data_IF_765379683013
#
_entry.id   IF_765379683013
#
_cell.length_a   1.000
_cell.length_b   1.000
_cell.length_c   1.000
_cell.angle_alpha   90.00
_cell.angle_beta   90.00
_cell.angle_gamma   90.00
#
_symmetry.space_group_name_H-M   'P 1'
#
loop_
_entity.id
_entity.type
_entity.pdbx_description
1 polymer ?
#
# COMPACT_ATOMS: atom_id res chain seq x y z
N UNK A 1 8.19 -26.45 -4.63
CA UNK A 1 8.31 -25.03 -4.93
C UNK A 1 7.81 -25.62 -6.42
N UNK A 2 7.76 -26.51 -7.01
CA UNK A 2 7.63 -26.59 -8.60
C UNK A 2 5.99 -25.78 -9.04
N UNK A 3 5.32 -25.57 -7.67
CA UNK A 3 3.96 -24.71 -8.01
C UNK A 3 3.87 -23.46 -8.29
N UNK A 4 4.87 -23.24 -8.29
CA UNK A 4 5.25 -21.18 -8.69
C UNK A 4 4.86 -21.27 -9.81
N UNK A 5 4.71 -22.24 -10.79
CA UNK A 5 4.75 -22.20 -12.50
C UNK A 5 3.65 -22.74 -13.22
N UNK A 6 3.33 -24.11 -12.52
CA UNK A 6 2.16 -24.84 -12.93
C UNK A 6 1.02 -23.55 -13.85
N UNK A 7 0.96 -24.29 -14.79
CA UNK A 7 -0.31 -23.65 -15.70
C UNK A 7 -1.68 -23.53 -15.21
N UNK A 8 -2.36 -22.38 -15.56
CA UNK A 8 -3.64 -22.26 -15.32
C UNK A 8 -4.53 -23.95 -15.63
N UNK A 9 -4.29 -24.44 -14.49
CA UNK A 9 -5.65 -25.92 -14.59
C UNK A 9 -6.60 -24.72 -13.72
N UNK A 10 -8.26 -24.85 -14.44
CA UNK A 10 -9.30 -24.71 -14.10
C UNK A 10 -9.79 -25.27 -12.86
N UNK A 11 -10.22 -25.28 -12.16
CA UNK A 11 -10.66 -25.48 -10.55
C UNK A 11 -11.17 -26.98 -10.80
N UNK A 12 -10.40 -28.22 -10.06
CA UNK A 12 -10.76 -29.33 -10.31
C UNK A 12 -12.15 -28.97 -9.39
N UNK A 13 -12.80 -29.68 -10.55
CA UNK A 13 -14.40 -29.82 -9.97
C UNK A 13 -14.35 -30.89 -8.37
N UNK A 14 -15.91 -29.59 -8.18
CA UNK A 14 -16.15 -29.44 -6.42
C UNK A 14 -16.83 -30.82 -6.04
N UNK A 15 -16.25 -32.13 -5.91
CA UNK A 15 -16.97 -33.41 -5.36
C UNK A 15 -16.23 -33.50 -3.75
N UNK A 16 -15.81 -32.50 -2.89
CA UNK A 16 -15.49 -32.97 -1.91
C UNK A 16 -17.00 -32.29 -0.79
N UNK A 17 -17.06 -32.84 0.56
CA UNK A 17 -17.70 -32.76 1.65
C UNK A 17 -18.54 -31.00 1.26
N UNK A 18 -19.34 -31.10 2.03
CA UNK A 18 -20.21 -29.31 1.52
C UNK A 18 -19.34 -28.58 2.45
N UNK A 19 -18.77 -29.08 3.88
CA UNK A 19 -17.31 -28.11 4.34
C UNK A 19 -16.05 -27.81 3.55
N UNK A 20 -15.57 -28.85 2.97
CA UNK A 20 -14.80 -28.34 1.72
C UNK A 20 -15.15 -27.29 0.33
N UNK A 21 -16.64 -27.33 0.73
CA UNK A 21 -17.30 -26.29 -1.00
C UNK A 21 -17.13 -24.79 -0.16
N UNK A 22 -17.54 -24.71 1.37
CA UNK A 22 -17.22 -23.41 2.18
C UNK A 22 -16.01 -22.85 2.01
N UNK A 23 -15.58 -23.77 2.79
CA UNK A 23 -13.79 -23.17 2.48
C UNK A 23 -13.42 -23.16 1.34
N UNK A 24 -13.61 -23.66 -0.28
CA UNK A 24 -13.87 -23.37 -1.42
C UNK A 24 -13.69 -22.20 -2.14
N UNK A 25 -15.12 -21.55 -1.34
CA UNK A 25 -15.47 -20.39 -1.77
C UNK A 25 -15.09 -19.04 -0.83
N UNK A 26 -14.61 -19.63 0.26
CA UNK A 26 -13.98 -18.32 1.10
C UNK A 26 -12.71 -18.04 0.45
N UNK A 27 -11.87 -18.75 0.10
CA UNK A 27 -10.54 -18.84 -0.78
C UNK A 27 -10.39 -18.37 -2.11
N UNK A 28 -11.73 -18.26 -2.44
CA UNK A 28 -12.19 -18.19 -4.04
C UNK A 28 -11.85 -16.24 -3.85
N UNK A 29 -13.17 -16.16 -3.20
CA UNK A 29 -13.57 -14.53 -2.22
C UNK A 29 -11.95 -13.95 -1.70
N UNK A 30 -11.33 -14.63 -1.02
CA UNK A 30 -10.03 -13.81 -0.98
C UNK A 30 -8.91 -13.50 -1.77
N UNK A 31 -9.15 -14.88 -3.17
CA UNK A 31 -7.85 -14.43 -4.22
C UNK A 31 -8.71 -12.91 -5.26
N UNK A 32 -9.77 -12.82 -4.91
CA UNK A 32 -11.23 -11.94 -5.93
C UNK A 32 -10.66 -10.79 -4.92
N UNK A 33 -10.39 -10.96 -3.87
CA UNK A 33 -10.17 -9.27 -2.63
C UNK A 33 -8.53 -9.16 -3.29
N UNK A 34 -7.62 -10.37 -2.89
CA UNK A 34 -6.37 -9.52 -3.21
C UNK A 34 -6.22 -9.17 -4.54
N UNK A 35 -6.70 -9.58 -5.60
CA UNK A 35 -6.64 -8.97 -7.44
C UNK A 35 -7.22 -7.73 -7.58
N UNK A 36 -8.13 -7.49 -6.54
CA UNK A 36 -8.87 -6.06 -6.92
C UNK A 36 -8.39 -4.92 -5.68
N UNK A 37 -7.36 -5.19 -4.65
CA UNK A 37 -6.68 -4.52 -3.90
C UNK A 37 -5.69 -3.20 -4.98
N UNK A 38 -5.28 -3.56 -5.85
CA UNK A 38 -4.54 -2.37 -6.69
C UNK A 38 -5.12 -1.60 -7.56
N UNK A 39 -6.82 -1.51 -7.83
CA UNK A 39 -7.43 -0.68 -8.53
C UNK A 39 -8.96 -0.72 -7.75
N UNK A 40 -9.23 -0.98 -6.52
CA UNK A 40 -10.48 -0.91 -6.42
C UNK A 40 -10.78 -1.15 -4.93
N UNK A 41 -10.92 -0.10 -3.79
CA UNK A 41 -11.09 -0.20 -2.78
C UNK A 41 -12.44 -0.94 -1.89
N UNK A 42 -13.48 -0.90 -3.17
CA UNK A 42 -14.68 -1.04 -2.72
C UNK A 42 -14.89 -2.51 -2.95
N UNK A 43 -14.20 -2.84 -4.13
CA UNK A 43 -14.67 -4.75 -4.33
C UNK A 43 -13.82 -5.03 -3.45
N UNK A 44 -12.38 -4.61 -3.10
CA UNK A 44 -11.46 -5.34 -2.09
C UNK A 44 -12.54 -5.45 -0.26
N UNK A 45 -13.08 -4.27 -0.48
CA UNK A 45 -13.51 -4.25 1.24
C UNK A 45 -14.78 -5.97 1.00
N UNK A 46 -15.47 -5.37 0.07
CA UNK A 46 -16.59 -6.58 -0.45
C UNK A 46 -16.22 -7.98 -0.89
N UNK A 47 -15.22 -8.15 -0.99
CA UNK A 47 -14.75 -9.51 -1.22
C UNK A 47 -14.16 -10.20 -0.22
N UNK A 48 -13.43 -8.65 0.83
CA UNK A 48 -12.48 -9.34 2.10
C UNK A 48 -14.59 -9.54 2.87
N UNK A 49 -15.02 -8.72 3.22
CA UNK A 49 -16.27 -8.95 4.17
C UNK A 49 -17.17 -10.60 3.61
N UNK A 50 -17.34 -10.36 2.57
CA UNK A 50 -17.81 -12.37 1.89
C UNK A 50 -17.07 -13.36 2.28
N UNK A 51 -15.63 -12.80 2.05
CA UNK A 51 -14.88 -14.10 2.50
C UNK A 51 -14.64 -14.11 4.45
N UNK A 52 -14.75 -12.96 5.00
CA UNK A 52 -15.03 -13.05 6.29
C UNK A 52 -16.45 -14.08 6.56
N UNK A 53 -17.61 -13.80 6.23
CA UNK A 53 -18.87 -14.66 6.45
C UNK A 53 -19.02 -16.34 6.29
N UNK A 54 -18.64 -16.02 5.18
CA UNK A 54 -18.38 -17.69 4.38
C UNK A 54 -16.77 -18.17 5.60
N UNK A 55 -16.17 -17.42 5.70
CA UNK A 55 -15.10 -17.99 6.56
C UNK A 55 -15.59 -18.55 8.21
N UNK A 56 -16.51 -17.89 8.67
CA UNK A 56 -17.22 -17.96 10.13
C UNK A 56 -17.82 -19.22 10.15
N UNK A 57 -18.83 -19.13 8.70
CA UNK A 57 -19.31 -20.56 8.68
C UNK A 57 -18.35 -21.77 8.05
N UNK A 58 -17.58 -21.35 7.80
CA UNK A 58 -16.46 -23.08 7.67
C UNK A 58 -15.83 -23.23 8.82
N UNK A 59 -15.56 -21.94 10.01
CA UNK A 59 -15.22 -22.80 11.29
C UNK A 59 -16.50 -23.58 11.75
N UNK A 60 -17.69 -23.32 11.91
CA UNK A 60 -18.84 -23.86 12.47
C UNK A 60 -18.94 -24.89 11.96
N UNK A 61 -18.56 -25.20 10.50
CA UNK A 61 -18.61 -26.72 9.59
C UNK A 61 -17.66 -27.66 10.62
N UNK A 62 -16.47 -27.16 10.23
CA UNK A 62 -15.58 -27.46 11.08
C UNK A 62 -14.05 -26.74 11.45
N UNK A 63 -14.46 -26.89 13.05
CA UNK A 63 -13.85 -26.50 14.15
C UNK A 63 -11.93 -26.14 14.04
N UNK A 64 -11.80 -27.41 13.18
CA UNK A 64 -10.07 -27.79 13.39
C UNK A 64 -9.65 -26.52 12.38
N UNK A 65 -10.00 -25.52 11.50
CA UNK A 65 -10.17 -24.98 10.75
C UNK A 65 -9.46 -23.56 11.57
N UNK A 66 -9.91 -23.52 12.84
CA UNK A 66 -9.48 -22.40 13.81
C UNK A 66 -8.23 -22.63 14.65
N UNK A 67 -7.88 -23.64 13.90
CA UNK A 67 -6.28 -24.38 14.55
C UNK A 67 -5.28 -23.50 14.40
N UNK A 68 -5.18 -22.56 13.30
CA UNK A 68 -4.13 -21.40 13.00
C UNK A 68 -4.11 -20.20 13.74
N UNK A 69 -4.92 -20.03 14.10
CA UNK A 69 -5.47 -18.76 14.94
C UNK A 69 -4.35 -19.15 16.10
N UNK A 70 -4.21 -19.85 17.08
CA UNK A 70 -3.28 -19.82 17.46
C UNK A 70 -1.60 -19.44 17.86
N UNK A 71 -1.55 -19.73 16.04
CA UNK A 71 -0.31 -19.29 15.52
C UNK A 71 0.62 -17.60 16.27
N UNK A 72 1.39 -17.13 16.43
CA UNK A 72 2.25 -16.14 16.55
C UNK A 72 1.84 -15.51 15.89
N UNK A 73 1.34 -15.22 14.84
CA UNK A 73 1.47 -14.23 13.49
C UNK A 73 -0.16 -13.69 13.99
N UNK A 74 -0.66 -14.63 13.68
CA UNK A 74 -2.51 -14.62 13.86
C UNK A 74 -2.90 -13.81 15.40
N UNK A 75 -2.17 -14.38 16.40
CA UNK A 75 -1.92 -13.38 17.82
C UNK A 75 -1.60 -12.07 17.96
N UNK A 76 -0.23 -12.20 17.22
CA UNK A 76 0.01 -10.74 17.19
C UNK A 76 -0.92 -9.70 16.48
N UNK A 77 -1.62 -10.20 15.36
CA UNK A 77 -2.04 -9.44 14.44
C UNK A 77 -4.08 -9.33 15.51
N UNK A 78 -4.48 -10.35 16.35
CA UNK A 78 -5.66 -10.26 17.05
C UNK A 78 -5.08 -9.48 18.36
N UNK A 79 -4.23 -9.46 19.08
CA UNK A 79 -3.91 -8.68 19.98
C UNK A 79 -3.27 -7.47 19.70
N UNK A 80 -3.13 -6.75 18.09
CA UNK A 80 -2.94 -5.46 18.17
C UNK A 80 -4.22 -4.97 18.03
N UNK A 81 -5.48 -5.56 16.97
CA UNK A 81 -6.65 -5.49 17.14
C UNK A 81 -7.14 -5.19 18.37
N UNK A 82 -7.39 -6.25 19.36
CA UNK A 82 -7.63 -6.36 20.66
C UNK A 82 -7.25 -4.90 21.21
N UNK A 83 -6.04 -3.98 21.39
CA UNK A 83 -5.58 -3.14 21.89
C UNK A 83 -5.80 -1.56 21.43
N UNK A 84 -6.38 -2.00 19.91
CA UNK A 84 -7.03 -1.02 19.08
C UNK A 84 -8.12 -0.37 19.57
N UNK A 85 -8.91 -1.56 19.68
CA UNK A 85 -10.48 -1.92 20.63
C UNK A 85 -10.50 -1.31 21.76
N UNK A 86 -9.40 -1.95 22.56
CA UNK A 86 -8.99 -1.55 24.22
C UNK A 86 -9.11 0.20 24.24
N UNK A 87 -7.97 0.82 23.23
CA UNK A 87 -8.16 1.63 23.00
C UNK A 87 -9.33 3.07 23.06
N UNK A 88 -10.64 2.12 22.50
CA UNK A 88 -12.05 3.15 21.62
C UNK A 88 -12.20 3.53 23.52
N UNK A 89 -11.79 2.66 24.16
CA UNK A 89 -12.99 2.97 26.10
C UNK A 89 -12.01 3.80 26.62
N UNK A 90 -11.10 4.71 26.23
CA UNK A 90 -10.96 6.27 26.75
C UNK A 90 -10.12 6.97 25.69
N UNK A 91 -10.80 6.90 24.55
CA UNK A 91 -10.70 7.82 23.50
C UNK A 91 -11.13 9.36 24.03
N UNK A 92 -10.67 10.38 23.47
CA UNK A 92 -11.00 11.76 23.26
C UNK A 92 -11.75 11.95 21.85
N UNK A 93 -11.52 10.93 20.77
CA UNK A 93 -11.52 11.30 19.62
C UNK A 93 -13.49 11.46 19.55
N UNK A 94 -14.17 12.15 18.53
CA UNK A 94 -15.21 12.13 18.61
C UNK A 94 -15.44 11.09 17.81
N UNK A 95 -17.08 10.37 17.15
CA UNK A 95 -17.46 8.62 16.85
C UNK A 95 -17.21 8.85 15.93
N UNK A 96 -17.39 9.39 14.69
CA UNK A 96 -17.18 9.58 13.06
C UNK A 96 -15.16 9.18 13.14
N UNK A 97 -14.55 10.24 13.99
CA UNK A 97 -13.12 9.58 13.63
C UNK A 97 -12.62 8.03 14.42
N UNK A 98 -13.39 7.59 15.19
CA UNK A 98 -13.36 6.31 16.19
C UNK A 98 -13.69 5.26 14.99
N UNK A 99 -15.18 5.48 14.43
CA UNK A 99 -15.53 4.73 13.87
C UNK A 99 -14.59 4.67 12.52
N UNK A 100 -13.92 5.68 12.11
CA UNK A 100 -13.01 5.84 11.06
C UNK A 100 -12.03 4.50 11.36
N UNK A 101 -11.17 4.92 12.48
CA UNK A 101 -9.86 4.38 12.94
C UNK A 101 -10.43 2.78 13.17
N UNK A 102 -11.41 2.71 13.69
CA UNK A 102 -12.11 0.61 14.20
C UNK A 102 -11.70 0.12 12.47
N UNK A 103 -12.44 0.85 11.69
CA UNK A 103 -12.73 0.22 10.40
C UNK A 103 -11.25 -0.15 9.38
N UNK A 104 -10.02 0.96 10.14
CA UNK A 104 -8.90 1.48 9.22
C UNK A 104 -8.37 -0.16 9.72
N UNK A 105 -8.47 -0.49 10.95
CA UNK A 105 -7.57 -1.35 11.86
C UNK A 105 -8.41 -2.96 11.37
N UNK A 106 -9.75 -3.31 11.44
CA UNK A 106 -10.39 -4.26 11.21
C UNK A 106 -10.21 -5.12 10.06
N UNK A 107 -8.92 -4.56 9.21
CA UNK A 107 -8.27 -5.29 8.15
C UNK A 107 -6.79 -5.64 8.51
N UNK A 108 -6.73 -5.75 10.06
CA UNK A 108 -5.97 -7.00 10.56
C UNK A 108 -6.26 -8.35 10.71
N UNK A 109 -8.02 -8.66 10.57
CA UNK A 109 -8.76 -9.30 10.61
C UNK A 109 -8.64 -10.65 9.09
N UNK A 110 -7.42 -9.87 8.44
CA UNK A 110 -7.70 -10.58 6.77
C UNK A 110 -6.25 -11.45 7.30
N UNK A 111 -4.92 -11.54 7.87
CA UNK A 111 -4.27 -11.67 8.31
C UNK A 111 -4.22 -13.51 8.85
N UNK A 112 -5.10 -13.25 10.41
CA UNK A 112 -5.80 -14.64 10.61
C UNK A 112 -6.57 -15.79 9.56
N UNK A 113 -7.54 -14.89 9.11
CA UNK A 113 -8.32 -15.36 8.06
C UNK A 113 -7.34 -16.16 7.08
N UNK A 114 -6.42 -15.23 6.50
CA UNK A 114 -5.56 -15.91 5.36
C UNK A 114 -4.56 -16.77 5.75
N UNK A 115 -4.14 -17.23 6.90
CA UNK A 115 -3.26 -17.69 7.64
C UNK A 115 -4.52 -19.18 7.60
N UNK A 116 -5.52 -19.24 7.91
CA UNK A 116 -6.37 -20.36 8.47
C UNK A 116 -7.07 -21.45 6.92
N UNK A 117 -7.17 -20.29 6.15
CA UNK A 117 -7.49 -20.78 4.54
C UNK A 117 -6.37 -20.92 4.19
N UNK A 118 -4.99 -20.81 4.13
CA UNK A 118 -3.96 -21.34 3.62
C UNK A 118 -3.51 -22.96 4.59
N UNK A 119 -4.06 -22.84 5.33
CA UNK A 119 -3.26 -24.16 6.62
C UNK A 119 -3.62 -25.51 5.92
N UNK A 120 -5.13 -25.11 5.36
CA UNK A 120 -5.03 -26.73 4.29
C UNK A 120 -5.46 -26.66 2.94
N UNK A 121 -4.23 -25.32 2.40
CA UNK A 121 -4.45 -25.44 1.08
C UNK A 121 -2.90 -24.51 0.61
N UNK A 122 -1.97 -26.15 0.77
CA UNK A 122 -0.76 -24.61 0.31
C UNK A 122 -0.17 -23.84 -0.64
N UNK A 123 -1.04 -24.49 -1.47
CA UNK A 123 -1.21 -23.48 -3.17
C UNK A 123 -1.55 -22.05 -2.97
N UNK A 124 -2.36 -21.89 -1.74
CA UNK A 124 -3.26 -20.85 -1.74
C UNK A 124 -2.58 -19.03 -1.49
N UNK A 125 -1.62 -19.57 -1.06
CA UNK A 125 -0.27 -18.23 -0.65
C UNK A 125 0.21 -17.80 -2.50
N UNK A 126 0.95 -18.67 -3.02
CA UNK A 126 1.22 -18.49 -4.39
C UNK A 126 0.37 -18.38 -5.27
N UNK A 127 -0.65 -18.75 -4.62
CA UNK A 127 -1.94 -18.01 -5.73
C UNK A 127 -2.22 -16.39 -5.25
N UNK A 128 -2.60 -16.10 -4.16
CA UNK A 128 -3.00 -14.89 -3.97
C UNK A 128 -1.76 -14.25 -4.16
N UNK A 129 -0.47 -14.63 -4.21
CA UNK A 129 0.53 -13.81 -4.76
C UNK A 129 0.51 -13.66 -6.30
N UNK A 130 0.13 -14.85 -6.86
CA UNK A 130 -0.24 -14.49 -8.95
C UNK A 130 -1.84 -13.63 -9.15
N UNK A 131 -2.35 -13.50 -7.93
CA UNK A 131 -3.53 -12.97 -8.48
C UNK A 131 -3.65 -11.70 -7.74
N UNK A 132 -2.57 -11.02 -6.90
CA UNK A 132 -1.82 -9.98 -6.90
C UNK A 132 -1.20 -9.09 -7.95
N UNK A 133 -0.20 -9.79 -8.38
CA UNK A 133 0.48 -9.60 -9.77
C UNK A 133 -0.25 -9.37 -10.63
N UNK A 134 -1.24 -10.33 -10.85
CA UNK A 134 -2.29 -10.10 -12.12
C UNK A 134 -3.14 -8.50 -12.13
N UNK A 135 -3.53 -8.08 -10.70
CA UNK A 135 -3.92 -6.95 -10.35
C UNK A 135 -3.32 -5.67 -10.58
N UNK A 136 -1.93 -5.69 -9.95
CA UNK A 136 -0.89 -5.12 -10.46
C UNK A 136 -0.71 -4.63 -11.75
N UNK A 137 -0.70 -5.95 -12.71
CA UNK A 137 -0.64 -5.96 -14.39
C UNK A 137 -2.18 -4.88 -14.42
N UNK A 138 -3.00 -5.14 -14.13
CA UNK A 138 -4.60 -4.38 -14.89
C UNK A 138 -4.07 -3.11 -14.33
N UNK A 139 -3.66 -2.31 -12.87
CA UNK A 139 -3.09 -1.47 -12.85
C UNK A 139 -1.86 -0.63 -13.42
N UNK A 140 -0.97 -1.33 -13.96
CA UNK A 140 -0.22 -0.37 -14.54
C UNK A 140 -0.57 -0.55 -16.15
N UNK A 141 -1.26 -1.43 -16.82
CA UNK A 141 -1.62 -1.16 -18.06
C UNK A 141 -2.80 -0.04 -17.90
N UNK A 142 -3.50 0.65 -17.23
CA UNK A 142 -4.56 1.56 -16.96
C UNK A 142 -3.24 2.69 -16.76
N UNK A 143 -2.74 3.05 -16.17
CA UNK A 143 -1.49 4.07 -15.99
C UNK A 143 -0.85 4.42 -17.17
N UNK A 144 -0.61 2.75 -18.45
CA UNK A 144 -0.12 3.47 -19.70
C UNK A 144 -1.11 3.92 -20.33
N UNK A 145 -2.21 3.27 -20.49
CA UNK A 145 -3.99 3.66 -21.20
C UNK A 145 -3.58 5.20 -20.47
N UNK A 146 -3.51 5.75 -19.71
CA UNK A 146 -3.33 7.13 -19.42
C UNK A 146 -2.47 8.27 -19.61
N UNK A 147 -1.66 7.57 -19.62
CA UNK A 147 0.17 8.27 -20.29
C UNK A 147 -0.23 8.44 -21.55
N UNK A 148 -1.21 7.35 -22.57
CA UNK A 148 -1.34 7.33 -24.25
C UNK A 148 -2.53 8.50 -23.87
N UNK A 149 -3.95 9.07 -23.33
CA UNK A 149 -4.78 9.68 -23.89
C UNK A 149 -5.90 8.60 -23.78
N UNK A 150 -5.79 7.61 -23.91
CA UNK A 150 -6.58 6.08 -24.32
C UNK A 150 -7.21 5.79 -23.15
N UNK A 151 -7.34 6.43 -21.99
CA UNK A 151 -8.32 5.95 -21.04
C UNK A 151 -9.63 6.74 -20.91
N UNK A 152 -10.43 6.10 -21.17
CA UNK A 152 -11.84 6.63 -20.86
C UNK A 152 -12.16 7.16 -19.28
N UNK A 153 -12.41 8.65 -19.81
CA UNK A 153 -12.64 9.40 -18.45
C UNK A 153 -14.22 9.21 -18.00
N UNK A 154 -14.64 9.49 -16.87
CA UNK A 154 -16.03 9.37 -16.27
C UNK A 154 -16.76 11.12 -15.95
N UNK A 155 -17.77 11.20 -16.61
CA UNK A 155 -18.32 12.18 -16.26
C UNK A 155 -19.23 12.12 -15.00
N UNK A 156 -19.61 10.83 -14.61
CA UNK A 156 -19.84 10.64 -13.62
C UNK A 156 -18.71 10.83 -12.14
N UNK A 157 -17.86 10.75 -12.42
CA UNK A 157 -16.51 10.67 -11.56
C UNK A 157 -16.78 9.40 -10.99
N UNK A 158 -17.07 8.33 -10.95
CA UNK A 158 -16.88 6.75 -10.40
C UNK A 158 -15.41 6.72 -10.12
N UNK A 159 -14.38 6.76 -10.93
CA UNK A 159 -13.14 6.66 -10.92
C UNK A 159 -12.22 7.86 -11.38
N UNK A 160 -11.02 7.65 -10.67
CA UNK A 160 -9.79 9.10 -10.92
C UNK A 160 -8.95 8.89 -11.38
N UNK A 161 -8.74 9.70 -13.01
CA UNK A 161 -7.85 9.65 -14.10
C UNK A 161 -7.28 10.77 -14.13
N UNK A 162 -5.85 10.59 -13.75
CA UNK A 162 -5.05 11.81 -14.04
C UNK A 162 -4.80 12.13 -15.45
N UNK A 163 -3.67 13.47 -15.58
CA UNK A 163 -3.56 13.78 -16.79
C UNK A 163 -2.02 12.99 -17.68
N UNK A 164 -1.99 13.19 -19.09
CA UNK A 164 -0.46 12.63 -19.20
C UNK A 164 0.77 13.31 -18.47
N UNK A 165 0.42 14.52 -17.41
CA UNK A 165 1.59 14.97 -17.32
C UNK A 165 1.92 14.42 -15.75
N UNK A 166 0.63 13.92 -14.80
CA UNK A 166 0.60 13.31 -13.60
C UNK A 166 -0.29 11.99 -13.96
N UNK A 167 0.12 10.73 -14.80
CA UNK A 167 -0.86 9.61 -15.32
C UNK A 167 -0.97 8.65 -13.76
N UNK A 168 -1.94 9.05 -13.25
CA UNK A 168 -2.51 8.25 -12.21
C UNK A 168 -3.88 7.29 -12.50
N UNK A 169 -4.48 6.38 -12.18
CA UNK A 169 -5.84 5.90 -12.01
C UNK A 169 -6.27 4.87 -10.86
N UNK A 170 -7.36 5.13 -10.42
CA UNK A 170 -8.37 4.75 -9.75
C UNK A 170 -7.39 5.11 -8.22
N UNK A 171 -6.17 4.88 -7.64
CA UNK A 171 -5.07 4.77 -6.86
C UNK A 171 -4.68 6.51 -7.25
N UNK A 172 -4.19 7.23 -5.84
CA UNK A 172 -2.91 7.96 -6.36
C UNK A 172 -1.48 7.64 -6.00
N UNK A 173 -0.90 8.09 -6.59
CA UNK A 173 0.73 8.09 -7.14
C UNK A 173 1.65 7.19 -5.65
N UNK A 174 1.40 7.78 -4.46
CA UNK A 174 1.80 6.65 -3.75
C UNK A 174 1.02 5.43 -3.57
N UNK A 175 -0.02 5.03 -4.10
CA UNK A 175 -0.21 3.93 -3.90
C UNK A 175 -0.05 3.11 -4.98
N UNK A 176 0.00 3.54 -6.00
CA UNK A 176 0.49 3.01 -7.29
C UNK A 176 1.85 2.30 -7.27
N UNK A 177 2.84 3.67 -6.45
CA UNK A 177 4.09 3.15 -6.30
C UNK A 177 4.90 2.70 -5.59
N UNK A 178 4.22 2.04 -4.16
CA UNK A 178 4.20 0.78 -3.87
C UNK A 178 3.86 -0.31 -4.68
N UNK A 179 2.49 -0.25 -4.60
CA UNK A 179 2.08 -1.83 -5.73
C UNK A 179 2.66 -2.26 -6.76
N UNK A 180 3.38 -1.35 -7.76
CA UNK A 180 3.93 -1.47 -8.67
C UNK A 180 5.32 -2.24 -8.53
N UNK A 181 6.50 -1.37 -6.93
CA UNK A 181 7.62 -1.57 -6.86
C UNK A 181 7.30 -2.88 -6.01
N UNK A 182 6.48 -3.05 -5.42
CA UNK A 182 6.12 -4.11 -5.16
C UNK A 182 5.95 -5.34 -6.14
N UNK A 183 5.44 -5.27 -6.95
CA UNK A 183 4.81 -6.21 -8.17
C UNK A 183 6.20 -6.58 -8.92
N UNK A 184 7.18 -5.45 -9.42
CA UNK A 184 8.26 -5.69 -9.95
C UNK A 184 9.21 -6.41 -9.04
N UNK A 185 9.70 -5.81 -8.05
CA UNK A 185 10.27 -6.91 -6.97
C UNK A 185 9.73 -8.32 -7.05
N UNK A 186 8.63 -8.94 -6.51
CA UNK A 186 8.34 -10.28 -6.67
C UNK A 186 8.55 -10.24 -7.61
N UNK A 187 8.17 -10.25 -9.51
CA UNK A 187 8.28 -10.63 -10.54
C UNK A 187 9.97 -11.06 -10.41
N UNK A 188 10.97 -9.86 -10.42
CA UNK A 188 12.10 -10.38 -10.11
C UNK A 188 12.34 -11.15 -9.52
N UNK A 189 12.38 -11.30 -8.30
CA UNK A 189 12.51 -12.69 -6.82
C UNK A 189 12.21 -13.78 -8.13
N UNK A 190 11.10 -13.87 -8.56
CA UNK A 190 10.65 -14.93 -9.17
C UNK A 190 11.05 -15.59 -10.48
N UNK A 191 11.94 -14.72 -11.02
CA UNK A 191 12.32 -15.03 -12.02
C UNK A 191 13.97 -15.33 -11.69
N UNK A 192 14.79 -15.31 -10.38
CA UNK A 192 15.84 -15.51 -9.92
C UNK A 192 15.55 -17.28 -9.03
N UNK A 193 14.54 -17.95 -9.05
CA UNK A 193 14.18 -19.09 -8.89
C UNK A 193 14.46 -20.25 -10.40
N UNK A 194 14.88 -21.47 -10.43
CA UNK A 194 14.56 -22.70 -11.67
C UNK A 194 13.28 -22.75 -12.07
N UNK A 195 13.62 -21.74 -12.95
CA UNK A 195 11.86 -22.30 -13.82
C UNK A 195 11.88 -21.71 -15.32
N UNK A 196 10.88 -22.22 -15.72
CA UNK A 196 10.90 -22.63 -17.51
C UNK A 196 11.17 -21.32 -18.08
N UNK A 197 12.02 -21.50 -18.89
CA UNK A 197 13.01 -20.19 -20.05
C UNK A 197 11.30 -19.28 -20.54
N UNK A 198 10.55 -19.31 -21.11
CA UNK A 198 9.31 -19.07 -21.29
C UNK A 198 8.51 -17.92 -20.17
N UNK A 199 8.68 -18.64 -18.81
CA UNK A 199 8.22 -17.91 -17.72
C UNK A 199 8.94 -17.11 -16.99
N UNK A 200 10.82 -17.47 -17.21
CA UNK A 200 11.43 -16.57 -16.44
C UNK A 200 11.04 -15.07 -17.85
N UNK A 201 11.29 -15.02 -18.78
CA UNK A 201 11.42 -13.94 -19.86
C UNK A 201 10.12 -13.59 -19.50
N UNK A 202 8.82 -14.09 -19.31
CA UNK A 202 7.65 -12.85 -18.75
C UNK A 202 7.86 -12.59 -17.54
N UNK A 203 8.74 -12.93 -16.51
CA UNK A 203 8.92 -12.63 -15.59
C UNK A 203 9.76 -11.27 -15.18
N UNK A 204 10.29 -11.33 -16.07
CA UNK A 204 12.02 -10.39 -16.23
C UNK A 204 10.78 -9.58 -16.93
N UNK A 205 9.99 -9.77 -18.30
CA UNK A 205 9.21 -8.61 -18.95
C UNK A 205 8.56 -7.83 -18.01
N UNK A 206 7.58 -8.27 -17.03
CA UNK A 206 7.05 -7.84 -15.60
C UNK A 206 8.07 -6.73 -15.06
N UNK A 207 8.91 -7.34 -14.53
CA UNK A 207 9.96 -6.90 -13.48
C UNK A 207 10.07 -5.62 -14.13
N UNK A 208 10.25 -5.55 -15.41
CA UNK A 208 11.18 -3.98 -15.90
C UNK A 208 9.99 -3.58 -16.97
N UNK A 209 8.92 -3.99 -17.01
CA UNK A 209 7.38 -3.24 -17.38
C UNK A 209 6.85 -2.33 -16.11
N UNK A 210 6.67 -3.23 -15.10
CA UNK A 210 5.77 -2.59 -13.89
C UNK A 210 6.35 -1.27 -13.39
N UNK A 211 7.56 -0.88 -12.91
CA UNK A 211 8.00 0.17 -12.23
C UNK A 211 8.04 1.37 -13.61
N UNK A 212 7.95 0.92 -14.61
CA UNK A 212 7.88 2.35 -15.77
C UNK A 212 6.76 3.24 -15.49
N UNK A 213 5.77 3.53 -14.86
CA UNK A 213 4.69 3.71 -14.33
C UNK A 213 5.08 5.10 -13.43
N UNK A 214 6.00 4.14 -12.58
CA UNK A 214 6.73 5.10 -11.09
C UNK A 214 7.59 6.24 -11.94
N UNK A 215 8.22 6.19 -13.04
CA UNK A 215 9.02 7.03 -13.83
C UNK A 215 8.43 8.30 -14.38
N UNK A 216 7.24 7.90 -14.79
CA UNK A 216 6.19 8.60 -15.41
C UNK A 216 5.53 9.58 -14.77
N UNK A 217 5.17 9.33 -13.61
CA UNK A 217 4.07 9.36 -12.65
C UNK A 217 4.88 10.81 -11.36
N UNK A 218 4.13 11.82 -10.64
CA UNK A 218 4.89 12.21 -9.57
C UNK A 218 4.98 11.69 -8.48
N UNK A 219 4.91 10.13 -8.29
CA UNK A 219 5.32 9.69 -7.11
C UNK A 219 6.69 9.40 -6.83
N UNK A 220 7.52 9.97 -5.72
CA UNK A 220 8.65 9.71 -4.77
C UNK A 220 8.75 8.62 -4.48
N UNK A 221 7.65 7.89 -4.15
CA UNK A 221 7.72 6.91 -2.88
C UNK A 221 8.00 5.52 -3.50
N UNK A 222 7.45 5.33 -4.93
CA UNK A 222 7.87 4.08 -6.00
C UNK A 222 9.16 3.69 -5.87
N UNK A 223 10.13 4.99 -5.96
CA UNK A 223 11.13 4.46 -6.06
C UNK A 223 12.25 4.16 -4.58
N UNK A 224 11.86 4.72 -3.73
CA UNK A 224 11.85 4.36 -2.46
C UNK A 224 11.53 2.72 -1.71
N UNK A 225 10.22 2.39 -2.79
CA UNK A 225 9.74 1.00 -2.45
C UNK A 225 10.54 0.04 -3.29
N UNK A 226 11.08 0.83 -4.73
CA UNK A 226 11.83 -0.51 -5.43
C UNK A 226 13.07 -0.71 -4.85
N UNK A 227 13.79 0.69 -3.97
CA UNK A 227 14.64 0.25 -3.40
C UNK A 227 15.07 -0.59 -2.31
N UNK A 228 14.02 -0.39 -1.84
CA UNK A 228 14.00 -1.08 -0.70
C UNK A 228 13.26 -2.82 -0.71
N UNK A 229 12.96 -2.67 -2.04
CA UNK A 229 12.45 -4.51 -2.75
C UNK A 229 13.46 -4.91 -3.04
N UNK A 230 13.87 -4.30 -3.88
CA UNK A 230 15.84 -4.21 -4.81
C UNK A 230 16.40 -5.21 -3.88
N UNK A 231 16.77 -4.03 -2.12
CA UNK A 231 17.98 -4.70 -1.47
C UNK A 231 17.19 -5.49 -0.98
N UNK A 232 15.93 -6.29 -0.35
CA UNK A 232 15.12 -7.34 0.52
C UNK A 232 15.39 -8.16 -0.92
N UNK A 233 15.45 -8.64 -1.90
CA UNK A 233 15.54 -9.64 -2.81
C UNK A 233 17.13 -9.68 -2.47
N UNK A 234 17.88 -8.72 -2.99
CA UNK A 234 19.20 -9.36 -2.49
C UNK A 234 19.54 -9.68 -1.07
N UNK A 235 19.33 -9.52 -0.07
CA UNK A 235 19.01 -10.20 1.34
C UNK A 235 18.14 -11.65 1.48
N UNK A 236 17.50 -12.16 0.49
CA UNK A 236 16.89 -13.63 0.27
C UNK A 236 17.54 -14.06 -0.53
N UNK A 237 18.41 -13.46 -1.66
CA UNK A 237 18.67 -14.49 -2.77
C UNK A 237 20.50 -14.30 -2.64
N UNK A 238 20.88 -13.35 -2.42
CA UNK A 238 22.24 -13.14 -1.74
C UNK A 238 23.42 -13.78 -0.36
N UNK A 239 24.69 -14.16 -0.45
CA UNK A 239 24.87 -14.30 0.42
C UNK A 239 25.48 -12.67 1.03
N UNK A 240 24.68 -12.95 2.10
CA UNK A 240 25.04 -11.23 2.68
C UNK A 240 26.37 -11.29 3.13
N UNK A 241 27.48 -10.56 2.47
CA UNK A 241 28.88 -10.18 3.25
C UNK A 241 28.58 -8.68 3.36
N UNK A 242 29.50 -7.72 4.03
CA UNK A 242 29.72 -6.99 4.28
C UNK A 242 30.53 -5.89 3.02
N UNK A 243 31.06 -6.47 2.09
CA UNK A 243 31.90 -6.02 0.91
C UNK A 243 30.37 -6.05 -0.34
N UNK A 244 29.53 -7.25 -0.20
CA UNK A 244 28.28 -7.35 -1.30
C UNK A 244 27.31 -6.33 -0.81
N UNK A 245 27.10 -6.11 0.27
CA UNK A 245 26.18 -4.97 0.94
C UNK A 245 26.63 -3.53 0.39
N UNK A 246 27.58 -3.55 0.48
CA UNK A 246 28.22 -2.44 0.62
C UNK A 246 27.89 -2.51 -1.09
N UNK A 247 28.87 -2.89 -2.05
CA UNK A 247 28.46 -2.59 -3.58
C UNK A 247 27.33 -2.77 -4.12
N UNK A 248 26.15 -3.11 -3.15
CA UNK A 248 24.65 -3.10 -3.62
C UNK A 248 24.16 -1.50 -3.42
N UNK A 249 24.53 -1.44 -1.90
CA UNK A 249 24.08 0.18 -1.53
C UNK A 249 24.80 1.08 -2.94
N UNK A 250 25.81 0.81 -3.22
CA UNK A 250 26.90 1.81 -4.07
C UNK A 250 26.34 1.51 -5.23
N UNK A 251 25.48 0.56 -6.09
CA UNK A 251 24.97 0.47 -7.06
C UNK A 251 23.70 1.23 -7.03
N UNK A 252 23.30 0.97 -6.21
CA UNK A 252 21.69 1.40 -6.13
C UNK A 252 21.56 3.02 -5.84
N UNK A 253 22.51 3.39 -4.92
CA UNK A 253 23.04 4.81 -4.49
C UNK A 253 23.23 5.55 -6.22
N UNK A 254 24.09 4.91 -6.62
CA UNK A 254 24.45 5.61 -8.24
C UNK A 254 23.60 5.80 -9.39
N UNK A 255 22.43 4.02 -9.41
CA UNK A 255 21.59 4.29 -10.02
C UNK A 255 20.71 5.43 -9.21
N UNK A 256 20.18 5.80 -8.54
CA UNK A 256 19.45 6.94 -7.55
C UNK A 256 19.58 8.41 -8.18
N UNK A 257 21.26 8.83 -7.98
CA UNK A 257 21.35 9.70 -8.66
C UNK A 257 21.66 9.65 -10.02
N UNK A 258 21.58 8.49 -10.56
CA UNK A 258 21.60 8.55 -12.55
C UNK A 258 20.07 9.03 -12.72
N UNK A 259 18.73 8.66 -12.24
CA UNK A 259 17.29 9.05 -12.30
C UNK A 259 17.23 10.32 -11.64
N UNK A 260 17.83 11.39 -10.69
CA UNK A 260 18.15 12.22 -10.37
C UNK A 260 18.53 13.44 -11.81
N UNK A 261 19.69 13.10 -12.41
CA UNK A 261 20.69 13.76 -13.39
C UNK A 261 19.34 13.57 -14.59
N UNK A 262 18.65 12.40 -14.66
CA UNK A 262 18.29 12.09 -16.23
C UNK A 262 16.57 12.26 -15.57
N UNK A 263 15.94 12.26 -15.04
CA UNK A 263 14.65 12.90 -14.50
C UNK A 263 14.15 14.56 -14.21
N UNK A 264 14.30 15.49 -15.07
CA UNK A 264 14.07 16.85 -15.05
C UNK A 264 12.64 16.32 -13.56
N UNK A 265 11.60 15.59 -13.68
CA UNK A 265 10.56 15.71 -12.76
C UNK A 265 10.50 15.31 -11.43
N UNK A 266 11.61 14.35 -11.32
CA UNK A 266 12.55 13.59 -10.34
C UNK A 266 13.30 14.80 -9.25
N UNK A 267 13.98 15.34 -10.45
CA UNK A 267 14.84 16.82 -10.06
C UNK A 267 14.19 17.47 -9.11
N UNK A 268 13.27 18.14 -10.01
CA UNK A 268 12.51 19.26 -9.36
C UNK A 268 11.75 19.06 -7.84
N UNK A 269 10.91 17.98 -7.98
CA UNK A 269 10.08 17.30 -6.51
C UNK A 269 11.52 17.34 -5.84
N UNK A 270 12.43 16.82 -5.76
CA UNK A 270 13.34 16.15 -4.85
C UNK A 270 13.96 17.88 -4.39
N UNK A 271 14.34 18.69 -5.42
CA UNK A 271 14.78 20.19 -4.85
C UNK A 271 13.63 20.85 -3.87
N UNK A 272 12.29 21.13 -4.68
CA UNK A 272 11.00 21.18 -3.91
C UNK A 272 11.26 20.79 -2.55
N UNK A 273 11.27 19.80 -1.87
CA UNK A 273 10.95 19.12 -0.83
C UNK A 273 12.22 19.72 0.07
N UNK A 274 13.39 19.57 -0.57
CA UNK A 274 14.87 20.15 0.36
C UNK A 274 14.40 21.52 0.48
N UNK A 275 14.13 22.25 -0.18
CA UNK A 275 13.75 23.40 -0.14
C UNK A 275 12.34 23.54 1.21
N UNK A 276 11.43 23.11 1.02
CA UNK A 276 10.64 23.29 1.82
C UNK A 276 11.02 22.88 3.01
N UNK A 277 11.23 21.81 3.41
CA UNK A 277 12.08 20.93 4.68
C UNK A 277 12.78 22.20 5.25
N UNK A 278 14.33 22.77 4.22
CA UNK A 278 15.29 23.63 5.02
C UNK A 278 14.58 24.96 5.54
N UNK A 279 13.62 25.40 4.68
CA UNK A 279 13.49 26.49 5.20
C UNK A 279 11.71 26.47 5.57
N UNK A 280 11.29 25.48 6.35
CA UNK A 280 10.36 25.02 7.50
C UNK A 280 9.19 25.64 6.80
N UNK A 281 8.77 25.46 5.28
CA UNK A 281 7.27 26.17 5.07
C UNK A 281 6.56 24.94 5.59
N UNK A 282 5.09 25.74 6.47
CA UNK A 282 5.08 25.00 7.28
C UNK A 282 3.16 24.80 6.55
N UNK A 283 2.52 25.55 5.91
CA UNK A 283 2.10 25.95 4.56
C UNK A 283 2.34 24.45 3.77
N UNK A 284 3.29 24.17 3.36
CA UNK A 284 3.95 22.76 2.79
C UNK A 284 3.49 21.68 2.60
N UNK A 285 3.12 21.05 1.29
CA UNK A 285 2.75 19.68 2.03
C UNK A 285 3.66 19.12 2.95
N UNK A 286 4.91 19.06 2.55
CA UNK A 286 5.86 18.63 3.30
C UNK A 286 6.09 19.09 5.18
N UNK A 287 5.99 20.25 5.03
CA UNK A 287 5.53 20.99 6.10
C UNK A 287 4.44 20.97 6.90
N UNK A 288 3.32 20.78 6.27
CA UNK A 288 2.37 19.84 7.23
C UNK A 288 2.63 18.47 7.70
N UNK A 289 3.33 17.46 6.71
CA UNK A 289 3.85 16.15 7.02
C UNK A 289 4.80 16.38 8.41
N UNK A 290 5.83 17.33 8.75
CA UNK A 290 6.34 17.77 9.64
C UNK A 290 5.75 17.98 10.87
N UNK A 291 4.72 18.84 10.93
CA UNK A 291 3.62 18.85 11.96
C UNK A 291 2.98 17.48 12.38
N UNK A 292 2.76 17.01 11.28
CA UNK A 292 2.44 15.68 11.91
C UNK A 292 3.37 15.15 12.86
N UNK A 293 4.35 15.06 12.22
CA UNK A 293 5.32 14.15 13.51
C UNK A 293 5.89 15.12 14.25
N UNK A 294 5.44 16.21 14.68
CA UNK A 294 5.96 16.45 15.52
C UNK A 294 4.99 17.27 16.65
N UNK A 295 3.10 17.23 16.13
CA UNK A 295 2.38 16.84 17.28
C UNK A 295 2.04 15.42 17.91
N UNK A 296 2.52 14.36 16.76
CA UNK A 296 2.56 12.80 17.51
C UNK A 296 3.27 12.71 18.29
N UNK A 297 4.81 12.99 18.28
CA UNK A 297 5.75 12.96 18.95
C UNK A 297 5.58 13.56 20.79
N UNK A 298 4.96 14.87 20.30
CA UNK A 298 4.37 15.69 21.74
C UNK A 298 3.56 14.95 22.43
N UNK A 299 2.54 14.29 21.56
CA UNK A 299 1.15 13.30 21.98
C UNK A 299 1.72 12.01 22.95
N UNK A 300 2.71 11.26 22.18
CA UNK A 300 3.21 10.24 22.63
C UNK A 300 4.17 10.87 23.83
N UNK A 301 5.24 11.87 23.90
CA UNK A 301 5.56 12.82 25.08
C UNK A 301 4.55 12.93 26.41
N UNK A 302 3.55 13.11 26.18
CA UNK A 302 2.20 13.67 27.11
C UNK A 302 2.12 12.35 27.92
N UNK A 303 1.37 11.28 27.09
CA UNK A 303 1.23 10.59 27.68
C UNK A 303 1.51 9.00 26.89
N UNK A 304 3.02 8.60 27.59
CA UNK A 304 3.77 7.22 27.28
C UNK A 304 3.04 5.93 27.01
N UNK A 305 2.66 5.95 27.91
CA UNK A 305 1.81 4.42 28.35
C UNK A 305 0.55 4.21 27.65
N UNK A 306 -0.30 5.22 27.89
CA UNK A 306 -2.17 4.77 27.98
C UNK A 306 -2.69 5.52 26.81
N UNK A 307 -1.23 6.63 25.76
CA UNK A 307 -1.82 7.51 25.20
C UNK A 307 -3.20 8.46 25.14
N UNK A 308 -3.71 8.81 24.08
CA UNK A 308 -4.98 9.27 23.79
C UNK A 308 -6.23 8.66 23.20
N UNK A 309 -5.99 7.65 23.36
CA UNK A 309 -7.06 6.58 22.92
C UNK A 309 -7.11 6.05 21.35
N UNK A 310 -7.80 5.65 20.73
CA UNK A 310 -7.82 5.40 19.39
C UNK A 310 -8.79 6.04 18.75
N UNK A 311 -8.46 6.77 17.60
CA UNK A 311 -8.59 7.94 17.20
C UNK A 311 -8.45 9.41 17.35
N UNK A 312 -7.60 9.09 18.45
CA UNK A 312 -7.75 11.11 18.74
C UNK A 312 -6.49 12.11 18.24
N UNK A 313 -5.83 11.26 17.24
CA UNK A 313 -4.86 12.41 16.49
C UNK A 313 -5.63 13.25 15.78
N UNK A 314 -6.64 13.49 15.62
CA UNK A 314 -7.40 14.48 14.71
C UNK A 314 -7.91 15.38 15.28
N UNK A 315 -8.51 15.73 16.60
CA UNK A 315 -8.81 16.30 17.63
C UNK A 315 -7.07 16.62 18.04
N UNK A 316 -6.20 16.11 18.39
CA UNK A 316 -4.96 16.70 19.03
C UNK A 316 -4.37 17.57 17.91
N UNK A 317 -4.54 17.32 16.78
CA UNK A 317 -3.82 17.83 15.57
C UNK A 317 -4.56 19.69 15.31
N UNK A 318 -6.09 19.32 16.16
CA UNK A 318 -7.19 20.56 15.47
C UNK A 318 -6.53 21.88 15.79
N UNK A 319 -5.43 22.16 16.76
CA UNK A 319 -5.32 23.73 17.40
C UNK A 319 -4.26 23.48 16.23
N UNK A 320 -3.63 22.87 15.98
CA UNK A 320 -2.02 23.12 15.40
C UNK A 320 -2.45 23.54 13.21
N UNK A 321 -3.59 22.49 13.16
CA UNK A 321 -4.31 22.83 12.21
C UNK A 321 -4.86 24.32 11.89
N UNK A 322 -5.67 24.67 12.74
CA UNK A 322 -5.85 25.91 12.60
C UNK A 322 -4.96 26.80 12.60
N UNK A 323 -4.12 26.96 13.13
CA UNK A 323 -3.01 27.91 13.72
C UNK A 323 -2.37 27.49 12.17
N UNK A 324 -1.76 27.22 11.15
CA UNK A 324 -1.02 27.11 9.87
C UNK A 324 -2.39 27.41 8.93
N UNK A 325 -3.45 27.19 8.87
CA UNK A 325 -4.41 28.07 8.27
C UNK A 325 -5.11 29.07 8.30
N UNK A 326 -4.70 30.06 9.46
CA UNK A 326 -5.09 30.97 9.59
C UNK A 326 -3.80 31.77 8.94
N UNK A 327 -2.18 31.65 9.43
CA UNK A 327 -1.69 31.99 8.90
C UNK A 327 -1.24 32.07 6.81
N UNK A 328 -1.82 30.85 6.91
CA UNK A 328 -2.28 31.03 5.22
C UNK A 328 -3.35 31.80 4.83
N UNK A 329 -4.03 32.45 5.43
CA UNK A 329 -5.20 33.35 4.88
C UNK A 329 -4.72 34.51 5.47
N UNK A 330 -4.11 34.74 6.51
CA UNK A 330 -3.38 36.55 6.70
C UNK A 330 -2.60 36.61 5.91
N UNK A 331 -1.56 35.69 5.33
CA UNK A 331 -0.49 35.95 4.32
C UNK A 331 -1.35 36.22 2.99
N UNK A 332 -2.42 35.79 2.27
CA UNK A 332 -3.15 35.50 1.51
C UNK A 332 -3.82 36.98 1.20
N UNK A 333 -4.37 37.66 2.78
CA UNK A 333 -5.19 39.03 2.72
C UNK A 333 -4.22 40.12 2.84
N UNK A 334 -2.82 39.99 3.15
CA UNK A 334 -1.66 40.21 3.08
C UNK A 334 -0.86 41.31 1.61
N UNK A 335 -0.87 39.44 0.63
CA UNK A 335 -0.69 39.86 -0.35
C UNK A 335 -1.70 40.74 -1.33
N UNK A 336 -2.70 40.28 -1.26
CA UNK A 336 -3.57 41.21 -2.02
C UNK A 336 -3.98 42.13 -1.91
N UNK A 337 -3.62 42.78 0.02
CA UNK A 337 -3.83 44.10 0.26
C UNK A 337 -2.32 45.17 -0.17
N UNK A 338 -1.45 44.06 -0.58
CA UNK A 338 0.19 45.00 -1.83
C UNK A 338 -0.30 45.06 -3.01
N UNK A 339 -1.18 44.31 -3.35
CA UNK A 339 -1.20 44.85 -4.98
C UNK A 339 -2.49 45.44 -4.98
N UNK A 340 -3.40 45.95 -4.25
CA UNK A 340 -4.41 46.61 -4.06
C UNK A 340 -3.69 48.27 -3.55
N UNK A 341 -2.56 48.50 -3.82
CA UNK A 341 -2.40 49.97 -3.48
C UNK A 341 -0.86 49.94 -4.23
N UNK A 342 -0.83 50.73 -5.47
CA UNK A 342 -0.26 51.57 -6.17
C UNK A 342 -0.45 53.10 -6.14
N UNK A 343 -0.99 53.45 -5.31
CA UNK A 343 -0.86 54.76 -5.05
C UNK A 343 -1.24 55.49 -3.80
N UNK A 344 -0.57 56.69 -4.43
CA UNK A 344 -0.50 57.87 -3.36
C UNK A 344 0.98 57.32 -2.11
#
# INVERSE_FOLDING_TARGET
MQAWFAPFSAPATTDGPPAGRIEGLARALLLLAVFTVPFSTALMNLFIGLSLIVFILAIVATPALASPLRSPPALLALALLGMILLGCTWTIAPQDDLFNAVRKYTKLLVLPIALCLCWRAPRLSTRALRWSLAGCAVLATSVYLTALHAMPTSSLGWWRVGDASDPFVFRNHITIGILLSFAACASFLAATYPIERRLRLAAIARASISPLPILIGNGRTGYVGLFVGMFAVYLLRGRVTLLGSALVTAAMSSLFVGVYLLSPNFQTRTNELVREVTQRVEASPNGVRMSYMRVGALAVAERPLFGHGTGSFATLYQPEALRIWHGIRMSAVCATSRTANPCC
#
